data_IF_247483435492
#
_entry.id   IF_247483435492
#
_cell.length_a   1.000
_cell.length_b   1.000
_cell.length_c   1.000
_cell.angle_alpha   90.00
_cell.angle_beta   90.00
_cell.angle_gamma   90.00
#
_symmetry.space_group_name_H-M   'P 1'
#
loop_
_entity.id
_entity.type
_entity.pdbx_description
1 polymer ?
#
# COMPACT_ATOMS: atom_id res chain seq x y z
N UNK A 1 0.21 -26.55 8.33
CA UNK A 1 0.08 -24.59 8.53
C UNK A 1 1.18 -24.09 7.89
N UNK A 2 0.67 -23.73 6.77
CA UNK A 2 1.68 -22.70 6.38
C UNK A 2 2.24 -21.24 6.71
N UNK A 3 3.40 -20.60 6.98
CA UNK A 3 3.34 -19.46 8.09
C UNK A 3 2.56 -18.37 7.25
N UNK A 4 2.31 -17.42 7.87
CA UNK A 4 1.06 -16.13 7.34
C UNK A 4 1.61 -15.19 8.37
N UNK A 5 2.18 -13.69 7.16
CA UNK A 5 2.53 -12.49 8.13
C UNK A 5 1.23 -11.60 7.50
N UNK A 6 0.96 -10.20 8.17
CA UNK A 6 0.62 -9.04 7.95
C UNK A 6 1.71 -8.42 7.34
N UNK A 7 1.47 -8.08 6.44
CA UNK A 7 2.74 -6.81 5.70
C UNK A 7 2.03 -5.56 5.33
N UNK A 8 2.65 -4.18 5.94
CA UNK A 8 2.35 -3.18 4.89
C UNK A 8 3.21 -2.38 4.45
N UNK A 9 2.65 -2.14 3.06
CA UNK A 9 4.00 -1.44 2.28
C UNK A 9 3.24 -0.20 1.53
N UNK A 10 3.78 1.27 1.52
CA UNK A 10 3.42 1.98 0.25
C UNK A 10 4.50 2.12 -0.39
N UNK A 11 3.84 3.14 -1.69
CA UNK A 11 4.45 2.88 -2.91
C UNK A 11 4.13 4.17 -3.20
N UNK A 12 5.28 4.91 -3.90
CA UNK A 12 5.49 6.31 -4.40
C UNK A 12 6.38 5.96 -6.32
N UNK A 13 5.79 7.28 -7.05
CA UNK A 13 7.07 7.17 -8.27
C UNK A 13 8.07 7.00 -8.28
N UNK A 14 8.78 6.71 -7.24
CA UNK A 14 9.91 5.94 -7.09
C UNK A 14 10.66 5.44 -6.24
N UNK A 15 9.99 5.44 -5.43
CA UNK A 15 10.20 4.36 -4.05
C UNK A 15 9.43 3.62 -3.29
N UNK A 16 9.49 2.32 -2.89
CA UNK A 16 8.58 1.32 -1.79
C UNK A 16 8.80 1.72 -0.43
N UNK A 17 7.97 2.11 -0.11
CA UNK A 17 8.02 2.65 1.60
C UNK A 17 8.02 1.05 2.43
N UNK A 18 8.54 0.70 3.58
CA UNK A 18 8.52 -0.68 3.95
C UNK A 18 9.34 -1.49 3.54
N UNK A 19 9.42 -3.27 3.60
CA UNK A 19 7.90 -3.72 4.20
C UNK A 19 7.95 -3.03 5.84
N UNK A 20 6.83 -2.90 6.28
CA UNK A 20 6.34 -3.01 7.83
C UNK A 20 5.84 -4.53 8.08
N UNK A 21 5.90 -5.14 9.47
CA UNK A 21 5.42 -6.51 9.33
C UNK A 21 4.56 -6.14 10.82
N UNK A 22 3.15 -6.38 10.71
CA UNK A 22 2.53 -6.53 11.92
C UNK A 22 2.92 -7.49 12.79
N UNK A 23 2.68 -7.21 14.29
CA UNK A 23 2.40 -8.50 15.21
C UNK A 23 1.07 -9.03 15.17
N UNK A 24 1.11 -10.22 15.32
CA UNK A 24 -0.43 -10.72 15.32
C UNK A 24 -0.80 -11.22 13.95
N UNK A 25 -2.06 -12.01 14.49
CA UNK A 25 -2.90 -12.37 13.06
C UNK A 25 -3.69 -11.36 12.36
N UNK A 26 -3.96 -10.64 13.35
CA UNK A 26 -4.79 -9.47 12.47
C UNK A 26 -4.44 -7.71 12.38
N UNK A 27 -4.92 -7.04 11.70
CA UNK A 27 -4.68 -5.54 11.65
C UNK A 27 -5.59 -4.87 12.38
N UNK A 28 -5.38 -4.36 13.42
CA UNK A 28 -6.69 -3.41 14.18
C UNK A 28 -6.76 -1.85 13.64
N UNK A 29 -7.47 -1.04 14.24
CA UNK A 29 -6.99 0.00 13.95
C UNK A 29 -5.90 1.05 14.85
N UNK A 30 -5.51 0.66 16.28
CA UNK A 30 -4.84 0.49 17.09
C UNK A 30 -2.83 -0.09 16.48
N UNK A 31 -3.19 -1.16 15.98
CA UNK A 31 -2.08 -1.16 15.33
C UNK A 31 -1.65 -0.63 14.05
N UNK A 32 -2.70 -0.43 13.13
CA UNK A 32 -2.39 0.45 11.89
C UNK A 32 -1.80 1.99 12.06
N UNK A 33 -2.61 2.33 13.33
CA UNK A 33 -1.99 3.58 13.73
C UNK A 33 -0.20 3.82 14.30
N UNK A 34 -0.48 2.99 15.14
CA UNK A 34 1.09 2.69 15.67
C UNK A 34 2.31 2.57 14.23
N UNK A 35 2.02 1.93 13.61
CA UNK A 35 2.73 1.95 12.13
C UNK A 35 2.50 3.28 11.81
N UNK A 36 1.34 3.64 11.15
CA UNK A 36 1.14 5.30 10.74
C UNK A 36 2.07 5.85 11.36
N UNK A 37 2.32 6.53 12.97
CA UNK A 37 3.21 7.30 14.31
C UNK A 37 4.50 6.91 14.22
N UNK A 38 4.86 5.47 14.23
CA UNK A 38 5.90 5.15 14.68
C UNK A 38 6.94 4.43 12.75
N UNK A 39 6.91 4.44 12.53
CA UNK A 39 7.16 3.84 10.82
C UNK A 39 6.52 4.58 9.72
N UNK A 40 5.61 5.46 9.06
CA UNK A 40 5.18 5.59 7.94
C UNK A 40 5.77 7.42 8.07
N UNK A 41 4.98 8.04 9.51
CA UNK A 41 4.91 9.19 9.20
C UNK A 41 6.79 9.89 9.57
N UNK A 42 7.43 8.80 10.32
CA UNK A 42 8.77 8.97 10.81
C UNK A 42 9.78 8.57 9.49
N UNK A 43 9.44 7.85 8.32
CA UNK A 43 10.39 7.82 7.12
C UNK A 43 9.82 8.82 6.89
N UNK A 44 8.52 9.82 6.73
CA UNK A 44 8.75 10.99 5.71
C UNK A 44 8.63 12.07 6.47
N UNK A 45 9.05 12.03 7.61
CA UNK A 45 9.65 13.53 8.44
C UNK A 45 11.20 13.34 8.25
N UNK A 46 11.95 11.98 8.29
CA UNK A 46 13.03 12.15 7.88
C UNK A 46 13.39 12.44 6.73
N UNK A 47 12.78 12.45 6.13
CA UNK A 47 12.73 12.67 4.24
C UNK A 47 12.24 14.51 4.37
N UNK A 48 12.10 14.59 5.17
CA UNK A 48 11.11 15.94 5.25
C UNK A 48 9.93 16.34 4.17
N UNK A 49 8.98 15.75 3.77
CA UNK A 49 8.58 15.39 2.91
C UNK A 49 6.88 14.93 3.33
N UNK A 50 6.34 15.54 4.58
CA UNK A 50 4.80 15.32 5.15
C UNK A 50 4.19 16.15 4.49
N UNK A 51 4.33 17.05 4.35
CA UNK A 51 4.00 18.42 4.08
C UNK A 51 3.39 18.84 2.48
N UNK A 52 4.14 17.59 1.63
CA UNK A 52 4.75 17.82 0.22
C UNK A 52 3.58 16.40 -0.34
N UNK A 53 3.42 15.46 0.16
CA UNK A 53 2.86 13.92 -0.12
C UNK A 53 1.21 14.11 0.40
N UNK A 54 0.39 13.57 -1.28
CA UNK A 54 -0.73 12.87 -0.91
C UNK A 54 -1.03 11.34 0.13
N UNK A 55 -1.29 11.44 0.75
CA UNK A 55 -1.70 9.86 0.80
C UNK A 55 -2.54 9.14 0.84
N UNK A 56 -3.14 7.81 0.08
CA UNK A 56 -3.71 7.00 -0.20
C UNK A 56 -3.69 5.63 0.60
N UNK A 57 -4.78 5.88 1.18
CA UNK A 57 -4.89 4.16 1.02
C UNK A 57 -6.47 3.76 1.12
N UNK A 58 -6.74 1.86 0.92
CA UNK A 58 -7.57 1.34 0.99
C UNK A 58 -8.39 1.81 1.68
N UNK A 59 -9.83 0.61 1.52
CA UNK A 59 -11.46 1.01 2.52
C UNK A 59 -11.29 -0.04 3.64
N UNK A 60 -10.07 -0.72 3.80
CA UNK A 60 -9.97 -1.96 5.01
C UNK A 60 -10.38 -1.09 6.29
N UNK A 61 -11.15 -1.55 7.23
CA UNK A 61 -11.44 -1.28 8.46
C UNK A 61 -10.62 -0.59 9.71
N UNK A 62 -9.64 -1.60 9.90
CA UNK A 62 -8.48 -0.45 10.26
C UNK A 62 -7.93 0.87 10.06
N UNK A 63 -7.94 1.00 8.58
CA UNK A 63 -7.72 2.13 7.62
C UNK A 63 -8.72 3.32 8.08
N UNK A 64 -9.60 3.15 7.97
CA UNK A 64 -11.23 4.46 8.51
C UNK A 64 -11.36 4.31 10.15
N UNK A 65 -10.75 3.26 10.53
CA UNK A 65 -11.09 3.76 12.47
C UNK A 65 -11.10 5.08 12.84
N UNK A 66 -11.65 5.87 13.99
CA UNK A 66 -11.69 7.14 14.06
C UNK A 66 -10.28 7.88 14.29
N UNK A 67 -9.68 7.06 15.29
CA UNK A 67 -8.21 7.75 15.67
C UNK A 67 -6.78 7.50 14.36
N UNK A 68 -7.10 6.65 13.71
CA UNK A 68 -6.72 6.54 12.22
C UNK A 68 -6.97 7.69 11.74
N UNK A 69 -8.22 8.72 11.39
CA UNK A 69 -9.01 9.38 10.56
C UNK A 69 -8.56 10.82 11.30
N UNK A 70 -8.66 10.98 12.61
CA UNK A 70 -8.30 12.23 13.08
C UNK A 70 -6.60 12.26 12.81
N UNK A 71 -5.56 11.50 13.05
CA UNK A 71 -4.22 10.98 13.27
C UNK A 71 -4.05 11.19 11.78
N UNK A 72 -4.54 11.43 10.43
CA UNK A 72 -4.64 11.79 9.03
C UNK A 72 -5.01 12.78 8.48
N UNK A 73 -6.50 13.65 9.55
CA UNK A 73 -6.51 14.86 9.29
C UNK A 73 -5.72 15.85 10.20
N UNK A 74 -4.80 15.53 11.26
CA UNK A 74 -3.58 16.40 11.71
C UNK A 74 -2.49 16.28 10.91
N UNK A 75 -1.85 15.39 9.72
CA UNK A 75 -0.73 15.18 9.31
C UNK A 75 -0.70 15.74 7.83
N UNK A 76 -2.28 15.24 7.45
CA UNK A 76 -2.37 14.98 6.22
C UNK A 76 -3.69 15.89 6.09
N UNK A 77 -3.95 16.87 6.65
CA UNK A 77 -4.87 17.94 6.40
C UNK A 77 -5.40 18.01 5.18
N UNK A 78 -6.45 17.63 4.44
CA UNK A 78 -6.90 17.80 3.12
C UNK A 78 -5.97 17.24 2.04
N UNK A 79 -4.99 15.87 1.98
CA UNK A 79 -4.69 15.96 1.35
C UNK A 79 -4.13 14.24 1.85
N UNK A 80 -5.54 13.64 2.06
CA UNK A 80 -5.51 12.18 2.13
C UNK A 80 -6.88 11.37 1.33
N UNK A 81 -6.91 10.18 0.86
CA UNK A 81 -7.16 9.70 -0.01
C UNK A 81 -8.28 8.50 0.76
N UNK A 82 -8.86 8.20 0.74
CA UNK A 82 -9.75 7.22 1.64
C UNK A 82 -11.09 7.01 1.74
N UNK A 83 -11.48 5.86 2.41
CA UNK A 83 -12.75 6.32 3.00
C UNK A 83 -13.19 6.77 4.26
N UNK A 84 -14.38 7.66 4.23
CA UNK A 84 -14.60 8.88 4.78
C UNK A 84 -13.30 9.67 5.41
N UNK A 85 -12.64 10.20 4.13
CA UNK A 85 -11.39 11.29 3.88
C UNK A 85 -11.72 12.09 3.13
N UNK A 86 -11.20 13.04 3.34
CA UNK A 86 -11.47 14.45 2.47
C UNK A 86 -11.85 14.20 1.23
N UNK A 87 -11.12 13.54 0.05
CA UNK A 87 -11.15 12.94 -0.75
C UNK A 87 -11.70 11.35 -0.76
N UNK A 88 -12.74 11.30 -1.15
CA UNK A 88 -13.30 9.98 -0.83
C UNK A 88 -12.50 9.01 -2.03
N UNK A 89 -12.31 7.70 -1.89
CA UNK A 89 -11.96 6.67 -3.04
C UNK A 89 -12.81 5.77 -2.88
N UNK A 90 -12.88 5.23 -3.91
CA UNK A 90 -13.64 4.24 -4.41
C UNK A 90 -13.35 3.16 -3.73
N UNK A 91 -14.67 1.78 -3.12
CA UNK A 91 -14.39 1.13 -2.36
C UNK A 91 -13.99 -0.57 -3.45
N UNK A 92 -13.35 -1.13 -3.51
CA UNK A 92 -12.89 -2.10 -4.00
C UNK A 92 -12.82 -1.86 -5.22
N UNK A 93 -11.19 -0.96 -5.56
CA UNK A 93 -10.84 -0.10 -7.10
C UNK A 93 -9.29 -1.40 -6.87
N UNK A 94 -9.03 -2.55 -6.53
CA UNK A 94 -7.66 -2.95 -7.10
C UNK A 94 -7.07 -2.61 -8.18
N UNK A 95 -7.66 -2.43 -9.02
CA UNK A 95 -7.23 -2.25 -10.33
C UNK A 95 -6.60 -0.76 -10.73
N UNK A 96 -6.95 -0.21 -9.67
CA UNK A 96 -6.03 1.30 -9.67
C UNK A 96 -5.16 1.51 -8.72
N UNK A 97 -4.93 0.66 -7.69
CA UNK A 97 -4.30 0.77 -6.29
C UNK A 97 -2.93 -0.01 -7.25
N UNK A 98 -2.22 0.49 -7.39
CA UNK A 98 -0.82 -0.06 -7.48
C UNK A 98 -0.12 -1.47 -6.23
N UNK A 99 -0.11 -1.58 -5.08
CA UNK A 99 0.11 -2.08 -4.15
C UNK A 99 -0.97 -3.44 -4.58
N UNK A 100 -1.73 -3.27 -5.12
CA UNK A 100 -3.20 -4.50 -5.79
C UNK A 100 -2.96 -4.88 -7.04
N UNK A 101 -2.66 -4.34 -7.89
CA UNK A 101 -2.45 -4.22 -9.64
C UNK A 101 -1.06 -4.72 -10.25
N UNK A 102 -0.26 -4.22 -8.70
CA UNK A 102 1.31 -5.01 -9.15
C UNK A 102 2.13 -5.59 -7.91
N UNK A 103 2.47 -4.87 -6.95
CA UNK A 103 3.25 -5.15 -6.01
C UNK A 103 2.87 -6.38 -5.24
N UNK A 104 1.70 -6.94 -4.57
CA UNK A 104 1.35 -8.02 -3.77
C UNK A 104 1.68 -9.20 -4.61
N UNK A 105 0.78 -9.32 -6.18
CA UNK A 105 1.21 -9.95 -7.22
C UNK A 105 2.37 -10.63 -7.27
N UNK A 106 3.54 -9.38 -7.62
CA UNK A 106 5.04 -10.02 -7.68
C UNK A 106 5.55 -10.46 -6.71
N UNK A 107 5.13 -9.89 -5.34
CA UNK A 107 6.11 -10.45 -4.29
C UNK A 107 5.19 -11.93 -3.59
N UNK A 108 4.45 -12.48 -4.27
CA UNK A 108 3.30 -13.39 -4.31
C UNK A 108 3.97 -14.35 -5.28
N UNK A 109 4.20 -14.13 -6.18
CA UNK A 109 4.94 -15.07 -7.68
C UNK A 109 6.70 -15.39 -7.62
N UNK A 110 6.99 -14.11 -6.71
CA UNK A 110 8.66 -14.49 -6.48
C UNK A 110 8.92 -15.51 -5.02
N UNK A 111 8.19 -15.25 -4.12
CA UNK A 111 8.16 -15.98 -2.94
C UNK A 111 7.93 -17.38 -2.71
N UNK A 112 6.63 -17.67 -3.20
CA UNK A 112 5.93 -18.75 -3.65
C UNK A 112 6.97 -19.72 -4.48
N UNK A 113 7.95 -18.94 -5.52
CA UNK A 113 8.52 -20.16 -6.22
C UNK A 113 9.84 -20.92 -5.31
N UNK A 114 9.98 -20.78 -3.75
CA UNK A 114 11.07 -20.98 -2.99
C UNK A 114 10.14 -21.22 -2.01
N UNK A 115 10.86 -22.27 -1.44
CA UNK A 115 10.90 -23.00 -0.18
C UNK A 115 10.32 -22.57 0.97
N UNK A 116 9.57 -22.11 1.52
CA UNK A 116 9.70 -21.35 2.83
C UNK A 116 9.78 -22.52 4.46
N UNK A 117 10.38 -21.71 5.36
CA UNK A 117 11.06 -22.87 6.24
C UNK A 117 10.56 -22.76 7.59
N UNK A 118 9.81 -20.91 7.97
CA UNK A 118 9.52 -21.01 8.76
C UNK A 118 9.14 -19.25 8.60
N UNK A 119 8.38 -18.12 9.94
CA UNK A 119 7.53 -17.03 9.59
C UNK A 119 9.54 -16.45 9.57
N UNK A 120 10.39 -16.08 10.03
CA UNK A 120 11.68 -15.27 9.63
C UNK A 120 12.08 -15.24 7.95
N UNK A 121 11.98 -16.89 7.68
CA UNK A 121 12.24 -16.95 6.15
C UNK A 121 11.27 -16.85 5.26
N UNK A 122 10.10 -16.54 5.39
CA UNK A 122 9.02 -16.14 4.78
C UNK A 122 9.48 -14.37 5.12
N UNK A 123 9.51 -13.70 6.15
CA UNK A 123 9.72 -12.38 6.09
C UNK A 123 11.07 -11.79 5.32
N UNK A 124 12.23 -12.23 5.47
CA UNK A 124 13.39 -11.86 4.91
C UNK A 124 13.24 -12.54 3.29
N UNK A 125 12.18 -13.23 2.87
CA UNK A 125 12.18 -13.33 1.31
C UNK A 125 11.09 -12.40 0.68
N UNK A 126 10.26 -11.94 1.27
CA UNK A 126 9.28 -10.54 1.16
C UNK A 126 10.60 -9.70 0.99
N UNK A 127 11.06 -9.44 2.10
CA UNK A 127 12.06 -8.32 2.47
C UNK A 127 12.59 -7.87 1.16
N UNK A 128 13.72 -8.91 0.51
CA UNK A 128 14.45 -8.94 -0.72
C UNK A 128 13.58 -9.29 -1.79
N UNK A 129 12.39 -10.00 -1.84
CA UNK A 129 11.58 -9.56 -3.13
C UNK A 129 11.30 -7.94 -3.30
N UNK A 130 10.90 -7.15 -1.93
CA UNK A 130 10.51 -5.86 -2.88
C UNK A 130 12.14 -4.96 -2.64
N UNK A 131 12.81 -5.30 -2.30
CA UNK A 131 14.39 -4.91 -2.65
C UNK A 131 14.76 -4.79 -4.30
N UNK A 132 14.09 -5.90 -4.31
CA UNK A 132 14.87 -6.38 -6.12
C UNK A 132 14.06 -5.53 -7.27
N UNK A 133 13.12 -4.98 -6.53
CA UNK A 133 12.32 -4.15 -7.17
C UNK A 133 13.02 -2.46 -7.92
N UNK A 134 13.00 -2.64 -9.53
CA UNK A 134 14.10 -1.64 -9.57
C UNK A 134 13.27 -0.48 -9.60
N UNK A 135 13.87 0.98 -9.62
CA UNK A 135 13.06 2.24 -9.65
C UNK A 135 12.33 2.38 -11.10
N UNK A 136 13.11 2.37 -12.22
CA UNK A 136 12.62 2.12 -13.01
C UNK A 136 11.08 1.40 -13.43
N UNK A 137 10.95 0.20 -12.86
CA UNK A 137 10.08 -0.83 -12.97
C UNK A 137 8.61 0.29 -11.86
N UNK A 138 8.88 0.77 -10.69
CA UNK A 138 8.34 1.48 -10.41
C UNK A 138 7.52 2.73 -10.78
N UNK A 139 8.25 3.47 -11.41
CA UNK A 139 8.23 4.35 -12.43
C UNK A 139 6.81 4.18 -13.89
N UNK A 140 7.14 2.87 -14.17
CA UNK A 140 7.06 2.13 -15.23
C UNK A 140 4.89 1.89 -14.88
N UNK A 141 5.09 1.63 -13.29
CA UNK A 141 4.04 1.40 -12.64
C UNK A 141 3.18 2.51 -12.37
N UNK A 142 3.91 3.54 -12.11
CA UNK A 142 2.67 4.82 -11.87
C UNK A 142 2.64 5.52 -12.99
N UNK A 143 3.39 5.38 -14.22
CA UNK A 143 2.82 5.47 -15.57
C UNK A 143 1.40 4.84 -15.49
N UNK A 144 1.27 4.06 -15.38
CA UNK A 144 0.15 3.05 -15.62
C UNK A 144 -1.34 3.66 -15.33
N UNK A 145 -0.89 4.16 -14.26
CA UNK A 145 -2.25 4.29 -13.32
C UNK A 145 -3.13 5.79 -13.79
N UNK A 146 -2.32 6.27 -14.57
CA UNK A 146 -3.51 7.19 -15.36
C UNK A 146 -4.24 6.68 -17.06
N UNK A 147 -3.56 5.49 -17.26
CA UNK A 147 -3.89 5.18 -18.67
C UNK A 147 -5.30 4.38 -17.78
N UNK A 148 -4.71 3.46 -16.73
CA UNK A 148 -5.96 2.71 -15.89
C UNK A 148 -7.31 3.74 -15.10
N UNK A 149 -6.74 5.10 -15.12
CA UNK A 149 -7.92 6.00 -14.69
C UNK A 149 -8.69 6.37 -16.01
N UNK A 150 -8.28 6.58 -17.02
CA UNK A 150 -8.44 6.78 -18.51
C UNK A 150 -9.63 5.29 -18.96
N UNK A 151 -9.10 3.99 -18.63
CA UNK A 151 -9.68 3.05 -19.06
C UNK A 151 -11.41 2.79 -18.24
N UNK A 152 -11.25 3.61 -16.90
CA UNK A 152 -12.34 3.13 -15.99
C UNK A 152 -13.55 4.15 -16.08
N UNK A 153 -12.61 5.22 -16.50
CA UNK A 153 -13.77 6.66 -17.52
C UNK A 153 -14.18 6.22 -18.39
N UNK A 154 -13.45 5.50 -19.88
CA UNK A 154 -14.07 5.25 -20.98
C UNK A 154 -14.89 3.82 -20.32
N UNK A 155 -14.79 2.79 -19.31
CA UNK A 155 -15.93 1.57 -18.99
C UNK A 155 -17.13 2.01 -18.19
N UNK A 156 -17.35 3.14 -17.83
CA UNK A 156 -18.07 3.83 -17.26
C UNK A 156 -17.99 3.49 -14.95
N UNK A 157 -16.52 3.35 -15.04
CA UNK A 157 -16.55 2.75 -13.52
C UNK A 157 -16.48 0.76 -13.30
N UNK A 158 -16.86 0.55 -14.62
CA UNK A 158 -16.72 -1.15 -14.64
C UNK A 158 -15.18 -1.60 -14.43
N UNK A 159 -15.26 -2.95 -14.27
CA UNK A 159 -13.53 -3.09 -14.15
C UNK A 159 -12.86 -3.41 -15.19
N UNK A 160 -11.56 -3.06 -15.43
CA UNK A 160 -10.46 -2.97 -16.77
C UNK A 160 -9.36 -4.01 -16.52
N UNK A 161 -9.81 -5.19 -15.74
CA UNK A 161 -8.13 -6.09 -16.01
C UNK A 161 -7.98 -6.50 -16.85
N UNK A 162 -9.47 -7.13 -17.56
CA UNK A 162 -9.59 -7.83 -18.73
C UNK A 162 -9.55 -7.18 -20.37
N UNK A 163 -9.20 -5.59 -19.36
CA UNK A 163 -9.29 -4.74 -21.32
C UNK A 163 -7.59 -4.23 -21.24
N UNK A 164 -6.72 -4.50 -20.40
CA UNK A 164 -5.18 -3.90 -20.25
C UNK A 164 -4.72 -5.27 -20.86
#
# INVERSE_FOLDING_TARGET
>A
NSPKVNVWCAMSSDCIIGPYYFEGDTNTGPSYLKMLEEFFHKYLSDKRIVSKVYFQQDGAPAHYATDVRKWLDKYFKGRWIGRRGPIEWAARSPDLTPLDFFLWGYIKQVVYKQTITDLFDLRLKITNAIRSIKKDCIRRVFLNISKRLEKVIEVRGDYIEQLL
#
